data_IF_762133469313
#
_entry.id   IF_762133469313
#
_cell.length_a   1.000
_cell.length_b   1.000
_cell.length_c   1.000
_cell.angle_alpha   90.00
_cell.angle_beta   90.00
_cell.angle_gamma   90.00
#
_symmetry.space_group_name_H-M   'P 1'
#
loop_
_entity.id
_entity.type
_entity.pdbx_description
1 polymer ?
#
# COMPACT_ATOMS: atom_id res chain seq x y z
N UNK A 1 20.21 26.78 -8.56
CA UNK A 1 20.70 25.20 -8.58
C UNK A 1 19.98 24.42 -7.21
N UNK A 2 20.08 24.87 -6.26
CA UNK A 2 19.56 24.63 -4.36
C UNK A 2 18.07 24.52 -5.13
N UNK A 3 17.16 25.40 -5.51
CA UNK A 3 15.91 25.45 -5.66
C UNK A 3 15.13 24.72 -6.81
N UNK A 4 15.69 24.34 -7.62
CA UNK A 4 15.72 23.35 -8.47
C UNK A 4 15.32 21.58 -8.14
N UNK A 5 16.84 21.58 -7.49
CA UNK A 5 16.93 20.34 -7.00
C UNK A 5 15.76 20.32 -5.61
N UNK A 6 15.59 20.77 -4.91
CA UNK A 6 14.25 21.55 -3.72
C UNK A 6 13.07 20.49 -4.49
N UNK A 7 12.60 21.48 -5.40
CA UNK A 7 10.96 21.24 -6.56
C UNK A 7 11.32 19.65 -7.18
N UNK A 8 12.50 19.35 -7.88
CA UNK A 8 12.55 17.91 -8.46
C UNK A 8 12.55 16.83 -7.50
N UNK A 9 13.20 16.98 -6.01
CA UNK A 9 12.82 16.37 -5.22
C UNK A 9 11.46 16.28 -4.58
N UNK A 10 10.80 17.06 -4.11
CA UNK A 10 9.68 17.09 -3.55
C UNK A 10 8.35 17.00 -4.58
N UNK A 11 8.64 16.74 -5.89
CA UNK A 11 7.98 15.94 -6.84
C UNK A 11 8.36 14.41 -7.27
N UNK A 12 9.26 14.32 -6.77
CA UNK A 12 9.85 12.89 -7.29
C UNK A 12 9.37 12.35 -5.63
N UNK A 13 9.31 12.74 -4.58
CA UNK A 13 8.77 12.37 -3.14
C UNK A 13 7.50 11.81 -3.25
N UNK A 14 6.49 12.43 -3.93
CA UNK A 14 5.23 12.48 -4.68
C UNK A 14 4.81 11.40 -5.20
N UNK A 15 5.61 11.48 -6.36
CA UNK A 15 5.43 10.70 -7.33
C UNK A 15 5.91 9.10 -6.70
N UNK A 16 6.66 8.72 -6.05
CA UNK A 16 7.08 7.55 -5.60
C UNK A 16 6.49 7.15 -4.49
N UNK A 17 5.69 8.02 -3.47
CA UNK A 17 4.57 7.55 -2.86
C UNK A 17 3.46 7.18 -3.54
N UNK A 18 2.90 7.97 -4.52
CA UNK A 18 1.77 7.16 -5.52
C UNK A 18 2.19 5.88 -5.95
N UNK A 19 3.21 5.82 -6.50
CA UNK A 19 3.83 4.79 -7.05
C UNK A 19 3.84 3.41 -6.30
N UNK A 20 4.01 3.53 -4.93
CA UNK A 20 4.25 2.49 -3.90
C UNK A 20 2.82 2.24 -4.08
N UNK A 21 1.99 3.47 -3.45
CA UNK A 21 0.52 2.57 -3.16
C UNK A 21 0.09 2.14 -4.51
N UNK A 22 0.41 2.45 -5.76
CA UNK A 22 0.05 2.06 -7.30
C UNK A 22 0.29 0.58 -7.04
N UNK A 23 1.47 0.46 -6.45
CA UNK A 23 2.21 -0.95 -6.45
C UNK A 23 1.38 -2.15 -5.38
N UNK A 24 0.97 -1.48 -4.46
CA UNK A 24 0.85 -2.51 -3.36
C UNK A 24 -0.87 -2.94 -3.78
N UNK A 25 -1.75 -1.74 -4.75
CA UNK A 25 -2.99 -1.75 -5.04
C UNK A 25 -2.51 -2.82 -6.13
N UNK A 26 -1.88 -2.61 -6.92
CA UNK A 26 -1.35 -4.39 -8.17
C UNK A 26 -1.59 -5.56 -7.32
N UNK A 27 -0.74 -5.49 -6.31
CA UNK A 27 -0.33 -6.87 -5.60
C UNK A 27 -1.67 -7.29 -5.04
N UNK A 28 -2.95 -6.64 -4.23
CA UNK A 28 -3.67 -7.06 -3.79
C UNK A 28 -5.35 -7.30 -4.65
N UNK A 29 -4.78 -6.85 -6.41
CA UNK A 29 -5.82 -7.10 -7.47
C UNK A 29 -5.21 -9.24 -8.11
N UNK A 30 -3.76 -8.72 -7.92
CA UNK A 30 -3.43 -9.93 -8.61
C UNK A 30 -3.29 -11.35 -7.82
N UNK A 31 -3.63 -10.91 -6.31
CA UNK A 31 -3.82 -11.97 -5.48
C UNK A 31 -5.67 -12.79 -5.60
N UNK A 32 -6.49 -11.72 -5.93
CA UNK A 32 -7.46 -12.14 -6.42
C UNK A 32 -7.84 -13.29 -6.83
N UNK A 33 -7.15 -13.74 -8.28
CA UNK A 33 -7.49 -14.79 -8.90
C UNK A 33 -6.85 -16.09 -8.61
N UNK A 34 -5.78 -16.11 -7.31
CA UNK A 34 -5.22 -16.82 -6.12
C UNK A 34 -6.20 -17.45 -5.24
N UNK A 35 -7.00 -16.33 -4.62
CA UNK A 35 -8.21 -16.86 -4.12
C UNK A 35 -9.06 -17.40 -4.36
N UNK A 36 -9.58 -16.97 -5.27
CA UNK A 36 -10.05 -17.56 -6.41
C UNK A 36 -10.52 -19.02 -6.70
N UNK A 37 -8.76 -19.46 -7.20
CA UNK A 37 -8.60 -20.57 -7.44
C UNK A 37 -8.45 -21.53 -6.31
N UNK A 38 -8.36 -21.14 -4.98
CA UNK A 38 -8.05 -21.32 -3.42
C UNK A 38 -9.28 -21.93 -3.17
N UNK A 39 -10.46 -21.16 -3.43
CA UNK A 39 -12.07 -21.63 -3.45
C UNK A 39 -12.39 -22.68 -4.18
N UNK A 40 -11.88 -22.52 -5.39
CA UNK A 40 -12.39 -23.89 -6.32
C UNK A 40 -11.76 -24.72 -6.18
N UNK A 41 -10.98 -24.95 -5.61
CA UNK A 41 -10.21 -25.96 -5.60
C UNK A 41 -10.34 -27.14 -3.95
N UNK A 42 -11.09 -26.22 -3.52
CA UNK A 42 -12.02 -27.15 -2.52
C UNK A 42 -11.29 -26.63 -1.38
N UNK A 43 -10.42 -25.63 -1.07
CA UNK A 43 -9.67 -25.44 -0.60
C UNK A 43 -9.94 -25.59 1.09
N UNK A 44 -9.25 -26.21 1.96
CA UNK A 44 -9.80 -25.94 3.22
C UNK A 44 -10.03 -24.54 3.93
N UNK A 45 -11.16 -24.58 5.01
CA UNK A 45 -11.41 -22.64 5.67
C UNK A 45 -10.21 -22.56 5.92
N UNK A 46 -9.33 -22.82 6.42
CA UNK A 46 -7.43 -22.32 6.45
C UNK A 46 -6.86 -21.87 5.52
N UNK A 47 -6.90 -22.35 3.88
CA UNK A 47 -6.73 -21.58 2.99
C UNK A 47 -7.20 -20.04 3.06
N UNK A 48 -8.55 -20.33 2.63
CA UNK A 48 -9.05 -18.84 2.53
C UNK A 48 -8.77 -18.05 3.47
N UNK A 49 -8.66 -18.26 4.71
CA UNK A 49 -8.29 -17.68 6.49
C UNK A 49 -6.62 -17.00 5.60
N UNK A 50 -5.75 -17.88 4.81
CA UNK A 50 -4.23 -17.66 4.99
C UNK A 50 -4.36 -17.09 3.86
N UNK A 51 -5.08 -16.79 2.84
CA UNK A 51 -5.05 -15.61 1.37
C UNK A 51 -5.86 -14.85 1.70
N UNK A 52 -6.99 -14.22 3.05
CA UNK A 52 -7.27 -13.08 3.91
C UNK A 52 -6.63 -12.47 4.51
N UNK A 53 -5.25 -13.01 5.35
CA UNK A 53 -4.23 -12.56 6.22
C UNK A 53 -3.37 -12.19 5.56
N UNK A 54 -2.89 -12.89 4.40
CA UNK A 54 -2.02 -12.24 3.65
C UNK A 54 -2.75 -10.72 2.82
N UNK A 55 -4.00 -10.70 2.18
CA UNK A 55 -4.17 -9.48 1.65
C UNK A 55 -4.51 -8.43 2.82
N UNK A 56 -4.72 -8.97 3.95
CA UNK A 56 -4.84 -7.66 5.00
C UNK A 56 -3.70 -7.42 5.47
N UNK A 57 -2.63 -8.21 5.52
CA UNK A 57 -1.07 -7.84 5.64
C UNK A 57 -0.42 -6.56 5.09
N UNK A 58 -1.15 -7.10 3.37
CA UNK A 58 -0.90 -6.00 2.17
C UNK A 58 -1.16 -5.07 2.60
N UNK A 59 -2.75 -4.67 2.63
CA UNK A 59 -3.71 -3.23 3.13
C UNK A 59 -3.14 -2.67 3.97
N UNK A 60 -2.89 -3.32 5.47
CA UNK A 60 -2.01 -3.04 6.44
C UNK A 60 -0.80 -2.43 6.15
N UNK A 61 0.17 -2.95 5.32
CA UNK A 61 1.27 -2.58 4.99
C UNK A 61 1.20 -1.09 4.54
N UNK A 62 -0.48 -0.55 3.97
CA UNK A 62 -0.11 0.83 3.24
C UNK A 62 -0.78 1.97 4.14
N UNK A 63 -1.68 1.56 4.76
CA UNK A 63 -2.86 1.58 5.78
C UNK A 63 -2.28 2.30 7.12
N UNK A 64 -1.20 1.45 7.86
CA UNK A 64 -0.23 1.79 8.81
C UNK A 64 0.77 2.47 9.03
N UNK A 65 1.76 2.87 7.39
CA UNK A 65 2.25 4.11 7.90
C UNK A 65 1.78 5.33 7.42
N UNK A 66 0.65 4.62 6.42
CA UNK A 66 0.02 6.53 6.46
C UNK A 66 -0.91 6.85 7.98
N UNK A 67 -1.36 5.88 8.97
CA UNK A 67 -1.94 6.08 10.06
C UNK A 67 -1.19 7.10 10.97
N UNK A 68 0.29 6.07 11.07
CA UNK A 68 1.45 6.71 11.62
C UNK A 68 1.78 7.80 11.27
N UNK A 69 1.97 7.96 10.14
CA UNK A 69 2.16 9.30 9.48
C UNK A 69 1.41 10.53 9.67
N UNK A 70 0.09 10.30 10.12
CA UNK A 70 -1.03 11.17 10.36
C UNK A 70 -1.11 11.73 11.61
N UNK A 71 -0.99 10.07 12.66
CA UNK A 71 -0.37 10.38 14.39
C UNK A 71 0.47 11.09 14.57
N UNK A 72 1.84 11.08 13.93
CA UNK A 72 2.76 11.71 14.19
C UNK A 72 3.02 12.80 13.66
N UNK A 73 1.91 13.77 13.31
CA UNK A 73 2.41 15.07 12.11
C UNK A 73 3.47 15.02 10.97
N UNK A 74 4.10 13.43 10.84
CA UNK A 74 5.26 13.08 9.90
C UNK A 74 4.95 13.92 9.06
N UNK A 75 3.87 14.06 8.13
CA UNK A 75 3.28 14.58 6.89
C UNK A 75 3.22 16.07 7.69
N UNK A 76 4.17 17.01 6.67
CA UNK A 76 3.97 18.56 7.29
C UNK A 76 2.28 18.99 6.16
N UNK A 77 1.21 18.86 6.79
CA UNK A 77 0.45 20.03 6.77
C UNK A 77 0.75 20.97 7.09
N UNK A 78 0.82 21.53 5.85
CA UNK A 78 1.09 23.40 5.38
C UNK A 78 -0.03 24.04 6.12
N UNK A 79 0.07 24.13 7.09
CA UNK A 79 -0.76 25.21 7.49
C UNK A 79 -0.80 26.35 6.85
N UNK A 80 -2.56 26.16 6.26
CA UNK A 80 -2.89 27.57 5.65
C UNK A 80 -3.73 28.42 6.74
#
# INVERSE_FOLDING_TARGET
MSEFLSILGAALLKVGFVALVANEIRGLVLAVPVLYGMYLSGGAWMALWLGFCSLAGIALSVIVPLYAARKFKLIPLRAG
#
